data_IF_692784423525
#
_entry.id   IF_692784423525
#
_cell.length_a   1.000
_cell.length_b   1.000
_cell.length_c   1.000
_cell.angle_alpha   90.00
_cell.angle_beta   90.00
_cell.angle_gamma   90.00
#
_symmetry.space_group_name_H-M   'P 1'
#
loop_
_entity.id
_entity.type
_entity.pdbx_description
1 polymer ?
#
# COMPACT_ATOMS: atom_id res chain seq x y z
N UNK A 1 -11.79 0.32 -5.02
CA UNK A 1 -11.22 0.53 -6.19
C UNK A 1 -9.94 0.51 -6.14
N UNK A 2 -9.04 -0.96 -6.48
CA UNK A 2 -7.68 -1.16 -6.59
C UNK A 2 -7.03 -0.15 -7.86
N UNK A 3 -6.80 1.15 -7.47
CA UNK A 3 -6.30 2.06 -8.58
C UNK A 3 -4.50 1.81 -9.14
N UNK A 4 -3.83 1.22 -8.20
CA UNK A 4 -2.65 0.64 -8.95
C UNK A 4 -1.97 -0.13 -7.12
N UNK A 5 -0.83 -1.07 -7.39
CA UNK A 5 -0.10 -1.95 -6.90
C UNK A 5 0.92 -2.04 -7.12
N UNK A 6 2.25 -1.50 -5.99
CA UNK A 6 3.53 -0.98 -6.30
C UNK A 6 4.44 -1.72 -5.44
N UNK A 7 5.47 -2.32 -5.93
CA UNK A 7 6.85 -2.76 -4.81
C UNK A 7 7.57 -2.23 -4.69
N UNK A 8 7.97 -1.44 -3.49
CA UNK A 8 8.79 -0.51 -2.81
C UNK A 8 9.05 -0.95 -1.38
N UNK A 9 10.21 -1.14 -1.18
CA UNK A 9 11.15 -1.80 -0.32
C UNK A 9 10.86 -0.44 1.38
N UNK A 10 10.82 1.06 0.11
CA UNK A 10 10.94 1.69 1.25
C UNK A 10 9.09 2.23 1.60
N UNK A 11 8.65 1.72 0.86
CA UNK A 11 7.09 1.72 1.23
C UNK A 11 6.77 3.25 1.04
N UNK A 12 6.32 3.78 1.84
CA UNK A 12 5.69 5.25 1.48
C UNK A 12 6.66 6.74 1.90
N UNK A 13 7.52 7.39 0.62
CA UNK A 13 8.59 7.68 1.34
C UNK A 13 8.50 9.38 0.41
N UNK A 14 8.55 10.25 0.79
CA UNK A 14 8.27 11.69 0.24
C UNK A 14 7.76 12.44 -1.09
N UNK A 15 8.29 12.81 -1.82
CA UNK A 15 7.54 13.34 -3.04
C UNK A 15 7.09 12.02 -4.21
N UNK A 16 7.62 11.21 -4.47
CA UNK A 16 7.60 10.13 -4.94
C UNK A 16 6.07 9.45 -4.58
N UNK A 17 5.42 9.33 -2.85
CA UNK A 17 4.43 9.43 -2.53
C UNK A 17 2.75 9.62 -2.98
N UNK A 18 3.36 10.88 -3.15
CA UNK A 18 2.41 12.09 -3.10
C UNK A 18 2.00 12.34 -4.78
N UNK A 19 3.26 12.18 -5.29
CA UNK A 19 3.08 12.46 -6.90
C UNK A 19 2.27 11.44 -7.16
N UNK A 20 2.59 10.30 -6.82
CA UNK A 20 1.79 9.00 -7.04
C UNK A 20 0.71 8.71 -6.88
N UNK A 21 0.23 9.31 -5.54
CA UNK A 21 -0.97 9.24 -4.92
C UNK A 21 -1.96 10.26 -5.85
N UNK A 22 -1.35 11.59 -5.96
CA UNK A 22 -1.86 12.92 -6.90
C UNK A 22 -2.57 12.02 -8.27
N UNK A 23 -1.55 11.79 -9.04
CA UNK A 23 -1.81 11.40 -10.19
C UNK A 23 -2.47 9.92 -10.51
N UNK A 24 -2.74 9.30 -9.68
CA UNK A 24 -3.82 8.19 -9.54
C UNK A 24 -5.37 8.10 -9.17
N UNK A 25 -5.27 9.53 -8.33
CA UNK A 25 -6.35 10.23 -7.71
C UNK A 25 -6.97 9.22 -6.60
N UNK A 26 -5.89 8.74 -5.64
CA UNK A 26 -6.37 7.44 -5.01
C UNK A 26 -6.85 8.56 -3.24
N UNK A 27 -7.21 7.97 -2.46
CA UNK A 27 -7.46 8.68 -1.45
C UNK A 27 -7.35 8.12 -0.08
N UNK A 28 -6.89 6.49 -0.27
CA UNK A 28 -6.48 5.66 0.88
C UNK A 28 -5.02 5.18 0.42
N UNK A 29 -3.73 4.94 1.53
CA UNK A 29 -2.73 4.18 1.04
C UNK A 29 -2.70 2.75 1.80
N UNK A 30 -2.55 1.86 1.19
CA UNK A 30 -2.81 0.55 2.14
C UNK A 30 -1.26 -0.22 1.63
N UNK A 31 -0.32 0.20 2.71
CA UNK A 31 1.18 0.13 2.92
C UNK A 31 0.62 -1.77 3.52
N UNK A 32 1.51 -2.85 2.34
CA UNK A 32 1.37 -4.16 3.38
C UNK A 32 3.04 -4.71 3.52
N UNK A 33 3.04 -4.83 4.59
CA UNK A 33 4.46 -5.34 5.24
C UNK A 33 4.30 -6.15 6.64
N UNK A 34 5.34 -7.22 6.60
CA UNK A 34 4.87 -8.10 7.99
C UNK A 34 6.22 -7.79 8.89
N UNK A 35 6.78 -6.64 8.86
CA UNK A 35 7.96 -6.01 9.25
C UNK A 35 7.54 -5.11 10.49
N UNK A 36 7.27 -3.81 9.35
CA UNK A 36 6.95 -2.10 9.84
C UNK A 36 5.89 -2.42 11.03
N UNK A 37 5.47 -3.17 11.30
CA UNK A 37 4.39 -2.72 12.89
C UNK A 37 5.11 -3.19 14.16
N UNK A 38 6.07 -3.93 13.45
CA UNK A 38 6.90 -4.41 14.42
C UNK A 38 7.89 -3.22 14.72
N UNK A 39 8.34 -1.93 14.15
CA UNK A 39 9.18 -0.91 14.22
C UNK A 39 8.18 0.18 14.28
N UNK A 40 8.47 0.56 15.34
CA UNK A 40 8.04 1.77 16.21
C UNK A 40 8.58 3.23 14.93
N UNK A 41 9.76 3.10 15.01
CA UNK A 41 10.29 3.97 14.22
C UNK A 41 10.16 4.24 12.37
N UNK A 42 9.98 3.12 11.90
CA UNK A 42 9.82 2.98 10.45
C UNK A 42 8.04 3.53 10.72
N UNK A 43 7.29 2.79 11.32
CA UNK A 43 6.20 3.64 10.96
C UNK A 43 5.80 5.03 11.77
N UNK A 44 6.43 5.36 12.37
CA UNK A 44 6.00 6.81 12.59
C UNK A 44 6.63 7.73 11.41
N UNK A 45 7.92 7.14 11.03
CA UNK A 45 8.49 7.86 9.76
C UNK A 45 7.12 8.23 8.29
N UNK A 46 6.79 6.38 8.72
CA UNK A 46 5.45 6.31 7.44
C UNK A 46 4.25 7.60 7.64
N UNK A 47 3.86 7.63 8.75
CA UNK A 47 2.81 8.87 9.17
C UNK A 47 3.24 9.90 9.23
N UNK A 48 4.39 10.03 8.92
CA UNK A 48 5.11 11.99 8.39
C UNK A 48 4.94 11.87 7.40
N UNK A 49 5.23 10.24 6.61
CA UNK A 49 5.02 11.09 5.05
C UNK A 49 4.18 10.86 4.46
N UNK A 50 2.86 11.09 4.99
CA UNK A 50 1.35 11.00 4.88
C UNK A 50 0.98 12.27 3.85
N UNK A 51 0.36 12.05 3.01
CA UNK A 51 0.18 12.97 1.95
C UNK A 51 -1.28 13.42 2.36
N UNK A 52 -1.26 14.90 2.31
CA UNK A 52 -2.54 15.64 3.21
C UNK A 52 -3.63 14.66 2.34
N UNK A 53 -5.07 14.57 3.40
CA UNK A 53 -6.18 14.14 2.65
C UNK A 53 -6.21 13.54 2.54
N UNK A 54 -4.99 12.09 2.36
CA UNK A 54 -5.15 10.55 1.99
C UNK A 54 -5.23 10.43 3.22
N UNK A 55 -5.80 9.01 3.34
CA UNK A 55 -5.60 7.87 4.80
C UNK A 55 -4.59 7.09 4.58
N UNK A 56 -4.01 6.35 5.74
CA UNK A 56 -2.89 5.34 5.11
C UNK A 56 -3.02 4.50 6.63
N UNK A 57 -2.80 2.75 6.07
CA UNK A 57 -3.54 2.20 6.53
C UNK A 57 -2.19 1.19 6.26
N UNK A 58 -1.34 0.33 6.98
CA UNK A 58 -0.65 -0.23 7.44
C UNK A 58 -1.01 -1.50 8.03
N UNK A 59 -0.73 -2.49 7.28
CA UNK A 59 -1.04 -4.32 7.83
C UNK A 59 -0.27 -4.98 7.07
N UNK A 60 -0.27 -6.14 7.69
CA UNK A 60 0.52 -7.69 7.24
C UNK A 60 -0.31 -7.60 6.43
N UNK A 61 0.39 -9.05 5.50
CA UNK A 61 0.13 -9.84 4.16
C UNK A 61 -1.42 -10.05 4.51
N UNK A 62 -1.53 -11.61 5.17
CA UNK A 62 -2.37 -11.79 5.75
C UNK A 62 -3.83 -11.10 6.13
N UNK A 63 -3.64 -9.59 6.66
CA UNK A 63 -4.62 -8.88 6.79
C UNK A 63 -4.75 -7.94 5.88
N UNK A 64 -3.93 -7.89 5.03
CA UNK A 64 -3.88 -6.78 3.93
C UNK A 64 -5.14 -7.91 3.11
N UNK A 65 -4.79 -9.26 2.64
CA UNK A 65 -6.23 -9.90 1.67
C UNK A 65 -6.96 -10.44 2.35
N UNK A 66 -7.42 -10.33 3.89
CA UNK A 66 -8.65 -10.30 4.50
C UNK A 66 -9.50 -8.98 4.08
N UNK A 67 -8.98 -8.11 4.41
CA UNK A 67 -9.54 -6.63 4.27
C UNK A 67 -10.20 -6.29 2.54
N UNK A 68 -9.37 -7.22 1.69
CA UNK A 68 -9.37 -6.66 0.11
C UNK A 68 -10.52 -7.86 -0.06
N UNK A 69 -10.50 -8.89 0.39
CA UNK A 69 -11.33 -10.11 -0.15
C UNK A 69 -12.50 -10.09 0.85
N UNK A 70 -13.22 -9.13 2.23
CA UNK A 70 -14.34 -8.55 2.94
C UNK A 70 -15.06 -7.66 2.17
N UNK A 71 -14.56 -6.52 1.37
CA UNK A 71 -14.82 -5.53 0.57
C UNK A 71 -15.11 -4.46 1.46
N UNK A 72 -14.48 -4.29 2.63
CA UNK A 72 -14.21 -3.36 3.15
C UNK A 72 -13.57 -2.23 2.67
N UNK A 73 -12.83 -2.42 1.88
CA UNK A 73 -11.75 -1.14 1.19
C UNK A 73 -12.74 -1.06 -0.01
N UNK A 74 -13.47 -1.52 -0.30
CA UNK A 74 -14.38 -0.85 -1.82
C UNK A 74 -14.58 0.09 -1.83
N UNK A 75 -15.02 0.97 -0.92
CA UNK A 75 -15.39 2.36 -1.08
C UNK A 75 -13.98 2.87 -1.13
N UNK A 76 -13.24 2.85 -0.96
CA UNK A 76 -11.95 4.04 -1.12
C UNK A 76 -10.99 3.61 -2.54
N UNK A 77 -10.38 4.47 -2.68
CA UNK A 77 -9.58 4.37 -4.36
C UNK A 77 -8.10 3.97 -3.69
N UNK A 78 -7.58 2.56 -3.87
CA UNK A 78 -6.32 2.10 -3.00
C UNK A 78 -5.17 2.53 -4.06
N UNK A 79 -4.41 2.74 -3.66
CA UNK A 79 -2.94 2.51 -3.91
C UNK A 79 -1.93 2.37 -2.74
N UNK A 80 -2.13 0.74 -3.44
CA UNK A 80 -1.48 -0.49 -2.58
C UNK A 80 0.17 -0.55 -2.82
N UNK A 81 1.07 -0.61 -1.68
CA UNK A 81 2.38 -0.10 -1.71
C UNK A 81 2.57 -1.49 -1.24
N UNK A 82 3.30 -2.70 -1.67
CA UNK A 82 3.81 -3.50 -1.04
C UNK A 82 5.63 -3.15 -0.68
N UNK A 83 5.80 -4.15 0.55
CA UNK A 83 7.59 -3.89 0.79
C UNK A 83 8.05 -5.13 -0.15
N UNK A 84 7.66 -6.22 -0.98
CA UNK A 84 8.13 -6.96 -1.21
C UNK A 84 7.59 -7.66 -2.66
N UNK A 85 8.32 -8.67 -3.39
CA UNK A 85 7.58 -8.86 -3.99
C UNK A 85 6.77 -10.21 -3.90
N UNK A 86 6.92 -11.26 -2.66
CA UNK A 86 5.69 -11.82 -2.26
C UNK A 86 4.75 -11.25 -2.34
N UNK A 87 4.49 -10.43 -0.63
CA UNK A 87 3.78 -9.67 -0.66
C UNK A 87 2.72 -9.46 -1.68
N UNK A 88 3.32 -8.57 -2.81
CA UNK A 88 2.54 -8.25 -3.83
C UNK A 88 2.20 -9.00 -4.72
N UNK A 89 2.73 -10.23 -4.94
CA UNK A 89 2.08 -11.76 -5.58
C UNK A 89 0.91 -12.16 -4.77
N UNK A 90 1.53 -12.11 -3.32
CA UNK A 90 -0.16 -12.77 -2.66
C UNK A 90 -1.12 -11.94 -2.76
N UNK A 91 -1.19 -10.22 -3.14
CA UNK A 91 -2.33 -9.45 -3.09
C UNK A 91 -2.63 -9.49 -4.44
N UNK A 92 -2.02 -9.66 -5.61
CA UNK A 92 -2.11 -10.08 -6.81
C UNK A 92 -3.27 -11.06 -7.01
N UNK A 93 -2.69 -12.18 -6.47
CA UNK A 93 -3.51 -13.45 -6.52
C UNK A 93 -4.69 -13.17 -5.60
N UNK A 94 -4.85 -12.97 -4.20
CA UNK A 94 -6.22 -12.67 -3.86
C UNK A 94 -7.18 -11.49 -4.67
N UNK A 95 -6.62 -10.63 -5.08
CA UNK A 95 -7.54 -9.36 -5.80
C UNK A 95 -7.85 -9.91 -7.70
N UNK A 96 -7.09 -10.68 -7.64
CA UNK A 96 -7.55 -10.94 -9.23
C UNK A 96 -7.18 -9.84 -10.14
N UNK A 97 -5.80 -9.18 -9.61
CA UNK A 97 -5.47 -7.71 -10.43
C UNK A 97 -4.05 -8.52 -11.13
N UNK A 98 -3.39 -7.81 -12.21
CA UNK A 98 -2.45 -8.36 -13.50
C UNK A 98 -2.11 -7.32 -13.66
N UNK A 99 -1.86 -6.21 -13.22
CA UNK A 99 -0.61 -5.08 -12.85
C UNK A 99 -0.16 -5.03 -12.06
N UNK A 100 1.55 -4.93 -12.23
CA UNK A 100 2.26 -4.78 -11.05
C UNK A 100 2.98 -4.06 -11.82
N UNK A 101 3.30 -2.48 -10.40
CA UNK A 101 4.69 -1.41 -10.84
C UNK A 101 5.55 -1.79 -10.16
N UNK A 102 6.75 -2.22 -10.70
CA UNK A 102 7.70 -2.27 -9.53
C UNK A 102 8.75 -1.34 -9.52
N UNK A 103 8.98 -0.85 -8.06
CA UNK A 103 9.63 0.43 -7.69
C UNK A 103 10.60 -0.69 -7.06
N UNK A 104 11.40 0.31 -5.95
CA UNK A 104 12.57 -0.67 -5.67
C UNK A 104 12.07 -1.99 -5.23
N UNK A 105 12.83 -2.77 -5.29
CA UNK A 105 12.81 -4.31 -4.89
C UNK A 105 13.94 -4.70 -3.91
#
# INVERSE_FOLDING_TARGET
MIKQIRVDYRLLHGQVAVSWTSALGADCLLLVSDTVKSDPLRLETLKLAKPAGTKVVVKNQQEAIDALNSGVTDKYKLFIICENLENAKAILEATGEKSLNVGNT
#
